data_IF_216664607563
#
_entry.id   IF_216664607563
#
_cell.length_a   1.000
_cell.length_b   1.000
_cell.length_c   1.000
_cell.angle_alpha   90.00
_cell.angle_beta   90.00
_cell.angle_gamma   90.00
#
_symmetry.space_group_name_H-M   'P 1'
#
loop_
_entity.id
_entity.type
_entity.pdbx_description
1 polymer ?
#
# COMPACT_ATOMS: atom_id res chain seq x y z
N UNK A 1 24.96 -27.58 -78.00
CA UNK A 1 23.75 -28.38 -77.19
C UNK A 1 23.87 -27.89 -75.60
N UNK A 2 23.77 -26.77 -75.45
CA UNK A 2 21.94 -26.48 -75.19
C UNK A 2 21.02 -27.89 -74.52
N UNK A 3 20.85 -27.62 -73.36
CA UNK A 3 19.28 -27.32 -72.67
C UNK A 3 19.72 -27.15 -71.46
N UNK A 4 19.50 -25.81 -70.60
CA UNK A 4 19.08 -25.34 -69.40
C UNK A 4 17.54 -25.27 -69.08
N UNK A 5 16.96 -26.42 -68.00
CA UNK A 5 15.60 -26.06 -67.67
C UNK A 5 14.92 -24.82 -67.14
N UNK A 6 14.74 -24.19 -68.09
CA UNK A 6 14.05 -22.82 -67.63
C UNK A 6 12.91 -23.22 -66.53
N UNK A 7 13.02 -22.48 -65.17
CA UNK A 7 12.01 -22.29 -63.88
C UNK A 7 10.66 -21.66 -64.69
N UNK A 8 9.91 -22.14 -65.06
CA UNK A 8 8.66 -21.67 -65.30
C UNK A 8 8.01 -20.43 -64.13
N UNK A 9 8.35 -18.85 -64.43
CA UNK A 9 7.68 -18.00 -63.96
C UNK A 9 6.28 -17.92 -63.85
N UNK A 10 5.79 -18.57 -64.15
CA UNK A 10 3.79 -18.65 -63.40
C UNK A 10 3.51 -18.58 -62.18
N UNK A 11 4.59 -18.83 -61.38
CA UNK A 11 3.71 -19.10 -60.60
C UNK A 11 4.06 -17.94 -59.01
N UNK A 12 4.71 -16.75 -59.74
CA UNK A 12 5.16 -15.40 -59.09
C UNK A 12 4.01 -14.04 -59.35
N UNK A 13 3.02 -14.89 -60.25
CA UNK A 13 2.06 -13.52 -59.81
C UNK A 13 0.65 -13.67 -59.47
N UNK A 14 0.40 -15.32 -59.49
CA UNK A 14 -0.63 -15.53 -58.31
C UNK A 14 -0.34 -15.12 -56.91
N UNK A 15 0.98 -15.11 -56.85
CA UNK A 15 1.37 -14.97 -55.04
C UNK A 15 1.18 -13.01 -54.48
N UNK A 16 1.52 -12.34 -55.43
CA UNK A 16 1.17 -10.89 -55.33
C UNK A 16 -0.07 -10.32 -55.78
N UNK A 17 -1.11 -10.31 -56.15
CA UNK A 17 -2.50 -10.47 -56.08
C UNK A 17 -3.14 -10.70 -54.66
N UNK A 18 -3.01 -11.69 -53.92
CA UNK A 18 -3.91 -12.20 -52.69
C UNK A 18 -3.44 -11.23 -51.69
N UNK A 19 -2.41 -10.53 -51.62
CA UNK A 19 -2.11 -9.30 -50.33
C UNK A 19 -2.98 -7.86 -50.61
N UNK A 20 -3.12 -7.75 -51.44
CA UNK A 20 -3.67 -6.45 -51.65
C UNK A 20 -5.62 -6.50 -51.09
N UNK A 21 -6.03 -7.13 -50.95
CA UNK A 21 -7.01 -7.14 -50.49
C UNK A 21 -7.22 -7.38 -48.96
N UNK A 22 -6.12 -7.85 -47.98
CA UNK A 22 -6.06 -7.73 -46.57
C UNK A 22 -6.11 -5.98 -45.91
N UNK A 23 -6.96 -5.66 -46.36
CA UNK A 23 -7.79 -4.70 -45.73
C UNK A 23 -7.13 -3.54 -44.40
N UNK A 24 -7.05 -2.43 -45.14
CA UNK A 24 -7.42 -1.07 -44.60
C UNK A 24 -7.92 -1.42 -43.18
N UNK A 25 -8.64 -2.04 -42.95
CA UNK A 25 -9.67 -2.23 -41.60
C UNK A 25 -9.11 -2.78 -40.52
N UNK A 26 -7.73 -3.50 -40.63
CA UNK A 26 -6.57 -4.02 -39.62
C UNK A 26 -5.79 -2.82 -38.86
N UNK A 27 -6.11 -1.67 -39.39
CA UNK A 27 -5.61 -0.43 -39.09
C UNK A 27 -6.10 -0.08 -37.76
N UNK A 28 -7.63 0.02 -38.21
CA UNK A 28 -8.73 1.05 -37.49
C UNK A 28 -9.00 -0.15 -36.52
N UNK A 29 -9.45 -1.49 -37.02
CA UNK A 29 -9.72 -2.57 -35.63
C UNK A 29 -8.06 -2.77 -34.41
N UNK A 30 -7.37 -2.65 -35.23
CA UNK A 30 -5.86 -2.46 -34.04
C UNK A 30 -5.73 -1.38 -33.30
N UNK A 31 -6.06 -0.28 -33.69
CA UNK A 31 -6.08 0.80 -33.17
C UNK A 31 -7.69 0.97 -32.06
N UNK A 32 -8.97 0.42 -32.62
CA UNK A 32 -9.75 -0.08 -30.97
C UNK A 32 -9.55 -1.01 -30.47
N UNK A 33 -8.96 -2.14 -30.68
CA UNK A 33 -8.49 -3.00 -29.62
C UNK A 33 -7.09 -2.62 -28.78
N UNK A 34 -6.22 -2.53 -29.40
CA UNK A 34 -5.85 -1.42 -28.67
C UNK A 34 -6.04 -0.17 -27.39
N UNK A 35 -6.95 0.89 -27.56
CA UNK A 35 -7.93 1.37 -26.90
C UNK A 35 -8.88 0.93 -25.81
N UNK A 36 -9.14 -0.72 -26.21
CA UNK A 36 -9.63 -1.08 -25.20
C UNK A 36 -8.61 -2.11 -23.72
N UNK A 37 -7.48 -2.29 -24.52
CA UNK A 37 -6.57 -2.59 -23.77
C UNK A 37 -6.14 -2.02 -22.49
N UNK A 38 -6.64 -0.57 -22.63
CA UNK A 38 -5.72 0.65 -21.57
C UNK A 38 -7.12 0.92 -20.55
N UNK A 39 -8.17 0.22 -20.77
CA UNK A 39 -9.00 0.49 -19.46
C UNK A 39 -9.31 -0.19 -18.34
N UNK A 40 -8.36 -1.26 -17.67
CA UNK A 40 -8.34 -1.45 -17.00
C UNK A 40 -6.80 -1.62 -15.80
N UNK A 41 -6.58 -0.31 -15.55
CA UNK A 41 -5.94 0.07 -14.77
C UNK A 41 -6.63 0.35 -13.52
N UNK A 42 -6.60 -0.94 -12.48
CA UNK A 42 -7.36 -0.64 -11.20
C UNK A 42 -6.43 0.52 -10.59
N UNK A 43 -7.12 1.06 -9.62
CA UNK A 43 -6.86 1.89 -8.99
C UNK A 43 -6.68 1.54 -7.52
N UNK A 44 -5.79 0.62 -7.16
CA UNK A 44 -5.90 -0.01 -5.58
C UNK A 44 -5.34 1.07 -5.08
N UNK A 45 -6.26 1.55 -4.14
CA UNK A 45 -6.41 2.57 -3.12
C UNK A 45 -6.18 1.17 -1.58
N UNK A 46 -4.98 2.59 -0.55
CA UNK A 46 -5.19 1.69 0.43
C UNK A 46 -6.23 1.04 0.72
N UNK A 47 -6.38 -0.32 1.87
CA UNK A 47 -7.55 -0.57 2.59
C UNK A 47 -7.74 0.35 3.74
N UNK A 48 -8.93 0.75 4.04
CA UNK A 48 -9.34 1.06 5.30
C UNK A 48 -8.86 0.23 6.30
N UNK A 49 -7.99 0.58 7.69
CA UNK A 49 -7.90 -0.15 8.80
C UNK A 49 -8.72 0.79 9.78
N UNK A 50 -9.75 1.41 9.70
CA UNK A 50 -10.24 1.94 10.82
C UNK A 50 -11.67 1.66 10.74
N UNK A 51 -12.75 1.42 11.11
CA UNK A 51 -13.75 0.76 11.07
C UNK A 51 -15.20 1.25 12.35
N UNK A 52 -16.31 1.43 12.31
CA UNK A 52 -17.37 1.81 13.74
C UNK A 52 -17.95 0.51 13.81
N UNK A 53 -17.32 -0.27 13.12
CA UNK A 53 -18.04 -1.75 13.58
C UNK A 53 -17.35 -2.08 14.42
N UNK A 54 -17.72 -3.18 15.05
CA UNK A 54 -17.61 -4.17 16.63
C UNK A 54 -16.81 -5.36 16.22
N UNK A 55 -15.56 -5.85 15.97
CA UNK A 55 -15.16 -7.18 15.72
C UNK A 55 -13.59 -7.27 15.81
N UNK A 56 -13.47 -6.00 16.42
CA UNK A 56 -11.43 -5.76 16.12
C UNK A 56 -10.90 -4.75 17.46
N UNK A 57 -9.63 -4.72 17.80
CA UNK A 57 -9.36 -3.83 18.37
C UNK A 57 -10.39 -2.24 19.04
N UNK A 58 -10.96 -2.22 19.60
CA UNK A 58 -11.49 -0.91 20.29
C UNK A 58 -10.58 0.00 20.81
N UNK A 59 -10.90 1.48 20.10
CA UNK A 59 -10.08 1.99 20.71
C UNK A 59 -10.93 3.03 21.32
N UNK A 60 -12.20 3.42 21.47
CA UNK A 60 -12.74 3.87 21.86
C UNK A 60 -14.24 3.15 21.95
N UNK A 61 -14.46 2.72 23.47
CA UNK A 61 -15.98 2.11 23.10
C UNK A 61 -16.68 2.31 25.00
N UNK A 62 -17.77 2.14 24.78
CA UNK A 62 -18.56 2.59 25.73
C UNK A 62 -17.94 1.68 27.20
N UNK A 63 -17.46 0.70 27.05
CA UNK A 63 -16.48 -0.22 28.29
C UNK A 63 -14.93 0.37 28.33
N UNK A 64 -14.11 1.08 27.28
CA UNK A 64 -13.12 1.91 26.99
C UNK A 64 -13.28 3.43 26.78
N UNK A 65 -13.66 4.26 28.46
CA UNK A 65 -13.60 5.34 27.90
C UNK A 65 -11.97 6.01 28.74
N UNK A 66 -11.31 5.04 28.72
CA UNK A 66 -9.52 5.58 29.09
C UNK A 66 -9.04 5.19 28.36
N UNK A 67 -8.06 6.04 27.69
CA UNK A 67 -7.37 5.16 26.26
C UNK A 67 -5.83 6.64 26.65
N UNK A 68 -4.68 5.33 26.77
CA UNK A 68 -3.11 6.04 26.44
C UNK A 68 -2.69 6.29 25.51
N UNK A 69 -2.05 7.17 24.61
CA UNK A 69 -0.90 6.84 23.93
C UNK A 69 0.34 6.79 24.29
N UNK A 70 1.06 5.74 24.05
CA UNK A 70 2.59 5.87 24.66
C UNK A 70 3.46 5.81 23.75
N UNK A 71 4.50 6.98 24.13
CA UNK A 71 5.53 7.37 23.35
C UNK A 71 6.98 7.53 24.29
N UNK A 72 7.94 7.41 23.90
CA UNK A 72 9.05 7.41 24.05
C UNK A 72 9.64 9.04 24.03
N UNK A 73 10.09 9.87 25.67
CA UNK A 73 10.21 11.09 25.91
C UNK A 73 10.87 11.47 25.16
N UNK A 74 12.04 10.20 24.29
CA UNK A 74 12.68 10.83 24.20
C UNK A 74 12.59 11.08 22.14
N UNK A 75 11.77 10.69 22.06
CA UNK A 75 11.11 11.14 20.55
C UNK A 75 11.27 12.05 19.57
N UNK A 76 11.65 12.03 18.79
CA UNK A 76 11.85 13.20 17.63
C UNK A 76 10.96 14.00 18.08
N UNK A 77 10.62 15.61 18.27
CA UNK A 77 9.87 16.60 18.08
C UNK A 77 9.03 16.61 17.14
N UNK A 78 9.08 16.06 15.94
CA UNK A 78 7.62 16.12 15.00
C UNK A 78 6.91 14.90 15.60
N UNK A 79 7.62 13.71 15.92
CA UNK A 79 6.82 12.77 16.62
C UNK A 79 6.05 12.87 17.69
N UNK A 80 6.58 13.31 18.63
CA UNK A 80 6.17 14.24 19.71
C UNK A 80 4.69 15.53 19.77
N UNK A 81 4.89 15.93 18.54
CA UNK A 81 3.89 16.78 18.35
C UNK A 81 2.71 16.40 17.48
N UNK A 82 2.78 15.24 16.54
CA UNK A 82 2.34 14.14 15.70
C UNK A 82 1.50 13.35 16.94
N UNK A 83 1.72 12.93 17.92
CA UNK A 83 1.15 12.67 19.21
C UNK A 83 0.02 13.07 19.80
N UNK A 84 0.28 14.23 20.33
CA UNK A 84 -0.27 15.57 20.95
C UNK A 84 -1.51 15.55 19.79
N UNK A 85 -1.20 16.27 18.61
CA UNK A 85 -2.58 16.02 17.57
C UNK A 85 -3.16 14.96 17.40
N UNK A 86 -2.68 13.79 17.00
CA UNK A 86 -3.75 12.54 17.44
C UNK A 86 -4.40 12.70 18.85
N UNK A 87 -3.62 13.11 19.57
CA UNK A 87 -5.10 13.01 20.85
C UNK A 87 -6.04 13.58 20.89
N UNK A 88 -5.70 14.62 20.17
CA UNK A 88 -6.78 16.41 20.15
C UNK A 88 -7.51 15.70 19.02
N UNK A 89 -7.17 15.02 18.11
CA UNK A 89 -8.13 14.21 17.11
C UNK A 89 -8.96 13.13 17.76
N UNK A 90 -8.21 12.76 18.54
CA UNK A 90 -9.63 11.33 19.25
C UNK A 90 -10.59 11.98 19.69
N UNK A 91 -10.02 12.70 20.54
CA UNK A 91 -10.96 13.62 21.45
C UNK A 91 -12.35 14.29 20.64
N UNK A 92 -11.62 15.23 19.30
CA UNK A 92 -13.09 15.67 18.33
C UNK A 92 -14.11 14.79 18.00
N UNK A 93 -13.18 13.24 17.63
CA UNK A 93 -14.30 12.04 16.94
C UNK A 93 -14.82 12.06 18.35
N UNK A 94 -14.09 11.13 19.35
CA UNK A 94 -14.89 10.51 19.99
C UNK A 94 -15.51 11.20 21.56
N UNK A 95 -15.45 12.84 21.77
CA UNK A 95 -15.41 13.36 23.37
C UNK A 95 -14.38 12.86 24.36
N UNK A 96 -13.32 11.64 23.90
CA UNK A 96 -12.07 11.11 25.12
C UNK A 96 -11.21 11.82 24.96
N UNK A 97 -10.31 12.07 25.80
CA UNK A 97 -9.26 12.76 25.56
C UNK A 97 -8.29 11.49 26.44
N UNK A 98 -7.12 11.58 24.99
CA UNK A 98 -6.47 10.34 25.49
C UNK A 98 -4.85 10.40 26.51
N UNK A 99 -4.40 10.04 27.21
CA UNK A 99 -3.04 10.37 28.24
C UNK A 99 -2.21 9.90 26.98
N UNK A 100 -1.08 11.22 27.24
CA UNK A 100 -0.37 10.57 26.20
C UNK A 100 0.84 10.61 27.35
N UNK A 101 1.17 9.42 27.28
CA UNK A 101 2.50 8.87 28.54
C UNK A 101 3.63 8.38 27.92
N UNK A 102 4.51 8.44 28.76
CA UNK A 102 5.96 7.81 28.67
C UNK A 102 6.78 6.13 29.26
N UNK A 103 5.37 6.09 30.11
CA UNK A 103 5.67 4.74 30.70
C UNK A 103 4.21 3.67 30.32
N UNK A 104 4.59 2.50 30.00
CA UNK A 104 3.33 1.16 30.20
C UNK A 104 2.17 0.98 31.47
N UNK A 105 1.19 1.67 30.76
CA UNK A 105 0.31 0.90 31.87
C UNK A 105 -1.22 0.18 31.16
N UNK A 106 -1.69 0.09 31.92
CA UNK A 106 -3.03 -0.97 31.74
C UNK A 106 -3.77 -0.58 30.78
N UNK A 107 -4.07 0.92 30.34
CA UNK A 107 -4.77 1.76 29.40
C UNK A 107 -4.29 1.94 27.91
N UNK A 108 -3.03 1.51 27.90
CA UNK A 108 -2.21 1.91 26.93
C UNK A 108 -3.06 0.98 25.95
N UNK A 109 -3.42 2.13 24.18
CA UNK A 109 -4.01 1.23 23.51
C UNK A 109 -3.65 1.80 21.98
N UNK A 110 -2.19 2.63 21.83
CA UNK A 110 -1.48 3.34 20.92
C UNK A 110 -0.48 3.43 21.71
N UNK A 111 1.05 2.49 20.86
CA UNK A 111 1.60 2.71 20.86
C UNK A 111 2.32 3.59 19.59
N UNK A 112 3.50 4.67 19.77
CA UNK A 112 3.73 5.10 18.52
C UNK A 112 5.09 5.48 18.80
N UNK A 113 6.01 5.64 17.57
CA UNK A 113 7.59 5.87 17.75
C UNK A 113 8.43 5.55 16.40
N UNK A 114 9.72 5.74 16.91
CA UNK A 114 10.38 5.74 15.47
C UNK A 114 11.26 4.35 15.64
N UNK A 115 11.97 4.07 14.42
CA UNK A 115 12.34 2.50 14.93
C UNK A 115 14.03 3.40 15.49
N UNK A 116 14.51 4.40 14.95
CA UNK A 116 15.86 4.98 15.22
C UNK A 116 16.17 5.44 16.54
N UNK A 117 15.10 6.07 17.40
CA UNK A 117 14.91 6.87 18.41
C UNK A 117 14.34 6.01 19.50
N UNK A 118 13.18 5.60 19.32
CA UNK A 118 12.49 5.07 20.28
C UNK A 118 13.17 3.78 21.09
N UNK A 119 13.22 3.45 22.08
CA UNK A 119 13.80 2.11 22.81
C UNK A 119 12.40 1.20 23.08
N UNK A 120 11.02 1.62 23.24
CA UNK A 120 9.96 1.36 22.99
C UNK A 120 9.49 0.40 22.04
N UNK A 121 9.89 0.57 20.93
CA UNK A 121 10.01 0.45 19.57
C UNK A 121 10.91 -0.90 19.27
N UNK A 122 12.19 -0.52 19.34
CA UNK A 122 13.32 -1.58 19.50
C UNK A 122 13.15 -2.46 20.50
N UNK A 123 12.33 -2.86 21.56
CA UNK A 123 11.92 -3.72 22.42
C UNK A 123 11.42 -4.48 21.60
N UNK A 124 9.99 -4.05 20.88
CA UNK A 124 8.77 -4.64 20.33
C UNK A 124 9.25 -5.15 19.06
N UNK A 125 10.90 -5.01 17.96
CA UNK A 125 11.81 -5.53 17.21
C UNK A 125 12.41 -6.50 17.70
N UNK A 126 12.72 -6.51 19.11
CA UNK A 126 13.82 -7.28 19.57
C UNK A 126 13.12 -8.67 20.02
N UNK A 127 11.86 -8.32 20.89
CA UNK A 127 10.76 -9.58 20.87
C UNK A 127 10.39 -10.39 19.90
N UNK A 128 10.26 -9.75 18.85
CA UNK A 128 9.76 -10.55 17.44
C UNK A 128 8.28 -9.84 17.04
N UNK A 129 7.93 -8.68 18.29
CA UNK A 129 6.51 -8.58 17.92
C UNK A 129 6.03 -7.29 16.69
N UNK A 130 7.25 -6.88 16.36
CA UNK A 130 7.74 -6.09 14.63
C UNK A 130 8.68 -6.29 14.17
N UNK A 131 8.48 -6.36 12.90
CA UNK A 131 9.47 -6.66 11.88
C UNK A 131 9.82 -5.35 11.48
N UNK A 132 11.35 -5.02 11.89
CA UNK A 132 12.14 -3.88 11.79
C UNK A 132 12.60 -3.55 9.74
N UNK A 133 12.73 -5.04 9.43
CA UNK A 133 12.41 -5.03 7.66
C UNK A 133 11.55 -4.48 6.88
N UNK A 134 10.57 -4.37 7.90
CA UNK A 134 9.15 -3.28 6.70
C UNK A 134 9.70 -1.99 6.80
N UNK A 135 10.28 -1.58 7.86
CA UNK A 135 11.14 -0.19 7.76
C UNK A 135 12.07 0.42 6.95
N UNK A 136 13.22 -0.64 7.55
CA UNK A 136 14.76 -0.55 7.36
C UNK A 136 14.93 0.02 5.65
N UNK A 137 15.89 1.10 5.53
CA UNK A 137 16.33 1.41 4.11
C UNK A 137 15.09 2.28 3.41
N UNK A 138 13.96 2.32 3.81
CA UNK A 138 12.91 3.09 3.31
C UNK A 138 12.52 4.50 3.96
N UNK A 139 12.54 5.21 2.48
CA UNK A 139 12.00 6.91 2.91
C UNK A 139 10.73 7.55 3.56
N UNK A 140 10.28 7.36 4.35
CA UNK A 140 9.18 8.32 4.63
C UNK A 140 8.02 6.97 4.97
N UNK A 141 8.39 5.82 5.41
CA UNK A 141 7.56 4.75 5.41
C UNK A 141 7.48 4.62 6.93
N UNK A 142 5.96 3.67 7.05
CA UNK A 142 5.40 3.78 8.17
C UNK A 142 4.65 2.28 8.31
N UNK A 143 4.40 1.69 9.61
CA UNK A 143 3.90 0.35 9.72
C UNK A 143 2.54 0.88 10.93
N UNK A 144 0.97 0.39 10.72
CA UNK A 144 0.46 0.55 11.46
C UNK A 144 0.25 -1.48 11.33
N UNK A 145 -0.21 -1.72 12.81
CA UNK A 145 -0.31 -2.95 13.01
C UNK A 145 -0.62 -3.45 14.72
N UNK A 146 -1.49 -4.71 15.06
CA UNK A 146 -2.06 -5.03 16.21
C UNK A 146 -1.08 -5.45 16.59
N UNK A 147 -0.56 -5.65 17.87
CA UNK A 147 0.46 -6.11 18.82
C UNK A 147 -0.28 -6.65 19.66
N UNK A 148 -0.06 -8.13 19.74
CA UNK A 148 -0.86 -8.61 21.13
C UNK A 148 0.12 -9.00 22.34
N UNK A 149 -0.10 -8.19 23.22
CA UNK A 149 0.41 -8.23 24.43
C UNK A 149 1.83 -7.38 24.20
N UNK A 150 2.23 -6.09 24.14
CA UNK A 150 2.89 -5.42 23.60
C UNK A 150 3.58 -5.19 25.19
#
# INVERSE_FOLDING_TARGET
MRHKKRLQTTDLWLARHAFSCLDRNWRRWGVLLFCLAIFETGLMAAQPFIDTQKGAMALVDADHQQLNILVDAAEHKGVLRAVNNLATDINKVSGVMPGVINKQTDQVRIIAGSLDQSSLIQQLVNEGSLDAGLLNGKRETYVITLVKRP
#
